data_IF_485378595797
#
_entry.id   IF_485378595797
#
_cell.length_a   1.000
_cell.length_b   1.000
_cell.length_c   1.000
_cell.angle_alpha   90.00
_cell.angle_beta   90.00
_cell.angle_gamma   90.00
#
_symmetry.space_group_name_H-M   'P 1'
#
loop_
_entity.id
_entity.type
_entity.pdbx_description
1 polymer ?
#
# COMPACT_ATOMS: atom_id res chain seq x y z
N UNK A 1 -0.06 15.68 76.08
CA UNK A 1 -1.02 15.62 75.30
C UNK A 1 -0.97 15.43 74.04
N UNK A 2 0.47 15.12 73.25
CA UNK A 2 0.71 13.66 72.68
C UNK A 2 -0.55 13.76 71.78
N UNK A 3 -0.15 13.99 70.23
CA UNK A 3 -0.15 13.33 69.01
C UNK A 3 0.65 13.88 67.63
N UNK A 4 1.36 12.82 67.10
CA UNK A 4 2.06 13.36 66.13
C UNK A 4 0.85 12.86 65.31
N UNK A 5 1.47 13.08 63.36
CA UNK A 5 0.86 12.26 62.55
C UNK A 5 1.75 12.24 61.63
N UNK A 6 2.13 11.27 61.46
CA UNK A 6 3.52 11.06 60.16
C UNK A 6 3.48 11.12 58.53
N UNK A 7 3.45 11.57 57.83
CA UNK A 7 3.58 11.15 56.68
C UNK A 7 4.06 10.42 55.84
N UNK A 8 3.37 9.39 55.69
CA UNK A 8 3.81 7.65 54.67
C UNK A 8 4.06 8.37 53.33
N UNK A 9 5.27 8.64 52.61
CA UNK A 9 5.01 8.80 51.17
C UNK A 9 4.28 7.22 50.14
N UNK A 10 3.41 7.23 49.43
CA UNK A 10 3.10 5.84 48.91
C UNK A 10 4.16 6.10 47.37
N UNK A 11 4.57 4.82 47.15
CA UNK A 11 5.21 4.14 45.95
C UNK A 11 4.19 3.75 45.24
N UNK A 12 4.29 5.00 43.78
CA UNK A 12 3.45 4.60 42.93
C UNK A 12 3.87 3.28 42.31
N UNK A 13 3.79 2.01 42.17
CA UNK A 13 4.08 0.66 41.38
C UNK A 13 3.96 0.89 39.95
N UNK A 14 4.64 0.72 39.22
CA UNK A 14 4.02 0.38 37.28
C UNK A 14 3.47 -0.68 37.37
N UNK A 15 2.15 -0.92 37.00
CA UNK A 15 1.23 -2.27 36.44
C UNK A 15 1.60 -2.19 35.52
N UNK A 16 2.65 -3.68 35.56
CA UNK A 16 3.13 -4.31 34.47
C UNK A 16 1.97 -4.57 33.47
N UNK A 17 1.66 -4.79 32.64
CA UNK A 17 0.70 -5.24 31.42
C UNK A 17 0.77 -7.06 31.63
N UNK A 18 -0.51 -7.71 32.33
CA UNK A 18 -0.56 -9.21 32.54
C UNK A 18 -0.33 -9.48 30.97
N UNK A 19 0.84 -10.86 30.84
CA UNK A 19 0.70 -11.77 29.85
C UNK A 19 -0.41 -11.96 29.20
N UNK A 20 -1.42 -12.13 30.29
CA UNK A 20 -3.11 -13.14 29.57
C UNK A 20 -3.19 -11.32 28.54
N UNK A 21 -3.47 -10.50 29.00
CA UNK A 21 -3.64 -9.50 28.12
C UNK A 21 -2.50 -9.39 27.06
N UNK A 22 -1.66 -9.24 27.29
CA UNK A 22 -0.28 -9.53 25.84
C UNK A 22 -0.61 -10.64 24.64
N UNK A 23 -0.88 -11.51 25.39
CA UNK A 23 -1.21 -12.66 24.88
C UNK A 23 -3.01 -12.70 23.86
N UNK A 24 -4.28 -12.57 24.39
CA UNK A 24 -5.21 -11.96 23.96
C UNK A 24 -5.13 -11.29 23.14
N UNK A 25 -4.15 -9.79 22.93
CA UNK A 25 -3.90 -8.90 21.94
C UNK A 25 -3.25 -8.85 20.48
N UNK A 26 -2.36 -10.52 20.80
CA UNK A 26 -1.50 -11.25 19.67
C UNK A 26 -2.61 -11.87 19.23
N UNK A 27 -3.19 -12.54 19.65
CA UNK A 27 -4.39 -13.18 19.20
C UNK A 27 -5.55 -12.66 18.06
N UNK A 28 -5.97 -11.45 18.70
CA UNK A 28 -6.84 -10.49 17.96
C UNK A 28 -5.92 -10.23 16.76
N UNK A 29 -4.46 -9.93 16.84
CA UNK A 29 -3.19 -9.15 15.70
C UNK A 29 -3.42 -10.48 14.86
N UNK A 30 -3.24 -11.43 15.11
CA UNK A 30 -3.39 -13.03 14.60
C UNK A 30 -4.65 -12.98 13.46
N UNK A 31 -5.19 -12.77 13.72
CA UNK A 31 -7.37 -12.90 13.06
C UNK A 31 -6.99 -12.45 11.52
N UNK A 32 -7.07 -13.10 10.52
CA UNK A 32 -6.80 -12.77 9.04
C UNK A 32 -6.88 -11.72 8.41
N UNK A 33 -8.04 -10.83 8.86
CA UNK A 33 -8.42 -9.72 8.78
C UNK A 33 -7.42 -8.65 9.34
N UNK A 34 -7.39 -9.08 10.80
CA UNK A 34 -6.80 -7.78 10.89
C UNK A 34 -5.40 -7.56 10.57
N UNK A 35 -4.70 -8.83 10.49
CA UNK A 35 -3.32 -9.15 9.71
C UNK A 35 -3.28 -8.00 8.38
N UNK A 36 -4.19 -8.36 7.86
CA UNK A 36 -4.04 -7.61 6.28
C UNK A 36 -4.75 -6.23 6.32
N UNK A 37 -5.55 -5.45 7.78
CA UNK A 37 -6.03 -4.27 7.69
C UNK A 37 -4.81 -3.42 8.66
N UNK A 38 -3.52 -3.96 9.18
CA UNK A 38 -2.28 -3.41 9.59
C UNK A 38 -1.46 -3.42 9.01
N UNK A 39 -1.40 -4.54 7.73
CA UNK A 39 -0.41 -4.39 6.83
C UNK A 39 -0.97 -3.32 5.69
N UNK A 40 -2.31 -3.42 5.31
CA UNK A 40 -2.52 -2.26 4.30
C UNK A 40 -2.43 -0.98 5.15
N UNK A 41 -2.76 -0.45 6.29
CA UNK A 41 -2.20 0.57 7.19
C UNK A 41 -0.85 0.73 6.75
N UNK A 42 -0.31 -0.25 7.30
CA UNK A 42 1.05 0.30 7.66
C UNK A 42 1.74 0.63 6.17
N UNK A 43 2.03 -0.20 4.97
CA UNK A 43 2.09 0.13 3.88
C UNK A 43 1.31 1.54 3.26
N UNK A 44 0.31 1.47 3.49
CA UNK A 44 -0.46 2.76 2.59
C UNK A 44 0.23 4.03 3.46
N UNK A 45 0.40 4.05 4.79
CA UNK A 45 1.06 5.01 5.58
C UNK A 45 2.07 5.81 4.94
N UNK A 46 3.28 4.42 4.86
CA UNK A 46 4.90 4.18 4.76
C UNK A 46 4.96 4.91 2.97
N UNK A 47 3.92 4.76 1.45
CA UNK A 47 3.97 4.93 0.76
C UNK A 47 3.67 6.07 0.81
N UNK A 48 2.94 7.15 1.63
CA UNK A 48 1.97 8.32 1.68
C UNK A 48 3.46 9.30 2.09
N UNK A 49 3.79 8.90 3.09
CA UNK A 49 4.84 9.73 3.68
C UNK A 49 5.85 10.25 2.82
N UNK A 50 6.54 9.05 1.65
CA UNK A 50 7.38 9.37 0.85
C UNK A 50 6.68 10.11 0.08
N UNK A 51 5.83 9.70 -0.45
CA UNK A 51 4.79 10.64 -1.38
C UNK A 51 4.42 11.92 -1.36
N UNK A 52 4.13 11.98 -0.27
CA UNK A 52 3.73 13.55 -0.02
C UNK A 52 4.80 14.48 0.41
N UNK A 53 5.86 13.72 1.11
CA UNK A 53 7.08 14.59 1.77
C UNK A 53 7.65 14.76 0.51
N UNK A 54 7.67 14.09 -0.71
CA UNK A 54 8.68 14.56 -2.08
C UNK A 54 8.16 15.76 -2.54
N UNK A 55 6.54 16.10 -2.57
CA UNK A 55 5.61 17.07 -2.88
C UNK A 55 5.74 17.93 -2.18
N UNK A 56 5.90 18.44 -0.78
CA UNK A 56 6.48 18.95 0.14
C UNK A 56 7.77 19.71 -0.24
N UNK A 57 8.50 18.87 -0.44
CA UNK A 57 10.28 19.36 -1.12
C UNK A 57 9.98 20.15 -2.58
N UNK A 58 8.96 19.60 -3.48
CA UNK A 58 8.77 20.66 -4.73
C UNK A 58 7.85 21.46 -4.58
N UNK A 59 7.01 21.74 -3.61
CA UNK A 59 6.41 23.21 -3.34
C UNK A 59 6.90 24.06 -2.47
N UNK A 60 7.66 23.71 -1.83
CA UNK A 60 8.69 24.79 -0.27
C UNK A 60 9.51 24.97 -1.03
N UNK A 61 9.91 24.28 -1.46
CA UNK A 61 11.42 24.64 -1.93
C UNK A 61 12.44 24.30 -3.58
N UNK A 62 12.23 25.09 -4.30
CA UNK A 62 12.82 24.25 -5.87
C UNK A 62 14.30 24.20 -5.67
N UNK A 63 15.12 24.85 -4.43
CA UNK A 63 16.26 24.44 -4.60
C UNK A 63 16.29 22.41 -4.64
N UNK A 64 15.39 22.27 -3.64
CA UNK A 64 15.30 20.70 -3.08
C UNK A 64 14.59 19.98 -3.65
N UNK A 65 13.56 20.61 -4.43
CA UNK A 65 12.42 19.76 -4.67
C UNK A 65 11.96 19.96 -6.40
N UNK A 66 11.62 18.93 -7.14
CA UNK A 66 11.75 18.59 -8.62
C UNK A 66 10.38 17.84 -8.84
N UNK A 67 9.81 17.79 -10.00
CA UNK A 67 8.66 16.97 -10.07
C UNK A 67 9.14 15.61 -9.84
N UNK A 68 10.46 15.61 -10.75
CA UNK A 68 10.92 14.07 -11.39
C UNK A 68 11.24 13.21 -9.40
N UNK A 69 11.35 14.25 -8.77
CA UNK A 69 11.78 13.57 -6.94
C UNK A 69 10.37 13.48 -6.35
N UNK A 70 9.28 13.61 -6.83
CA UNK A 70 8.13 13.48 -6.65
C UNK A 70 7.65 12.44 -7.43
N UNK A 71 8.15 11.65 -8.93
CA UNK A 71 7.49 10.60 -9.58
C UNK A 71 8.46 9.25 -9.01
N UNK A 72 10.05 9.77 -8.38
CA UNK A 72 10.61 8.82 -7.60
C UNK A 72 10.37 8.56 -5.84
N UNK A 73 10.04 10.02 -5.65
CA UNK A 73 9.32 9.36 -4.04
C UNK A 73 8.39 8.99 -3.93
N UNK A 74 7.01 8.82 -4.87
CA UNK A 74 5.83 8.07 -4.56
C UNK A 74 5.98 6.75 -5.60
N UNK A 75 6.80 6.63 -6.26
CA UNK A 75 7.36 5.49 -7.07
C UNK A 75 8.42 4.43 -6.01
N UNK A 76 9.45 4.75 -5.26
CA UNK A 76 9.91 3.50 -4.53
C UNK A 76 9.18 4.03 -3.09
N UNK A 77 7.90 5.26 -3.09
CA UNK A 77 7.45 5.13 -1.55
C UNK A 77 6.61 4.15 -1.89
N UNK A 78 6.38 3.32 -3.14
CA UNK A 78 5.33 1.86 -3.23
C UNK A 78 5.94 1.03 -3.48
N UNK A 79 7.31 0.51 -3.73
CA UNK A 79 8.13 -0.61 -3.52
C UNK A 79 8.29 -1.18 -1.75
N UNK A 80 9.01 0.41 -0.91
CA UNK A 80 8.93 0.41 0.56
C UNK A 80 7.53 -0.32 1.19
N UNK A 81 6.63 0.09 0.45
CA UNK A 81 5.39 -0.33 0.86
C UNK A 81 4.67 -2.06 0.72
N UNK A 82 5.20 -2.35 -0.64
CA UNK A 82 4.76 -3.70 -0.82
C UNK A 82 5.98 -4.43 -0.11
N UNK A 83 6.84 -4.30 -0.22
CA UNK A 83 8.10 -4.66 1.17
C UNK A 83 7.12 -4.80 2.65
N UNK A 84 6.96 -3.90 2.91
CA UNK A 84 5.60 -3.98 4.47
C UNK A 84 4.84 -4.81 4.32
N UNK A 85 4.04 -4.85 3.36
CA UNK A 85 2.78 -6.05 3.71
C UNK A 85 2.30 -6.62 2.23
N UNK A 86 3.85 -7.25 1.53
CA UNK A 86 3.45 -7.76 -0.25
C UNK A 86 3.25 -8.84 0.40
N UNK A 87 3.98 -9.69 1.23
CA UNK A 87 3.35 -11.16 1.57
C UNK A 87 2.45 -11.55 2.84
N UNK A 88 2.03 -10.19 3.16
CA UNK A 88 0.87 -10.27 4.57
C UNK A 88 -0.67 -9.84 3.70
N UNK A 89 -0.69 -8.88 2.88
CA UNK A 89 -2.47 -8.42 2.92
C UNK A 89 -2.50 -8.52 1.08
N UNK A 90 -0.75 -8.62 0.87
CA UNK A 90 -0.72 -8.28 -0.62
C UNK A 90 0.06 -6.79 -1.43
N UNK A 91 -0.08 -6.44 -0.34
CA UNK A 91 0.30 -4.97 -0.52
C UNK A 91 -0.87 -3.64 -1.66
N UNK A 92 -1.96 -4.29 -1.57
CA UNK A 92 -3.04 -2.89 -3.10
C UNK A 92 -2.67 -1.43 -2.47
N UNK A 93 -2.53 -1.41 -1.06
CA UNK A 93 -2.20 0.41 -0.63
C UNK A 93 -3.08 1.42 -1.66
N UNK A 94 -4.61 0.95 -2.22
CA UNK A 94 -5.07 1.32 -3.14
C UNK A 94 -6.19 1.25 -3.53
N UNK A 95 -7.56 1.56 -3.33
CA UNK A 95 -8.87 1.58 -3.40
C UNK A 95 -9.20 0.55 -4.52
N UNK A 96 -9.08 1.45 -5.26
CA UNK A 96 -9.20 0.85 -7.06
C UNK A 96 -8.58 -1.02 -7.52
N UNK A 97 -6.98 -0.98 -6.56
CA UNK A 97 -6.71 -2.07 -7.01
C UNK A 97 -7.23 -2.90 -6.31
N UNK A 98 -7.82 -3.33 -4.90
CA UNK A 98 -8.63 -3.76 -3.90
C UNK A 98 -9.86 -3.99 -5.09
N UNK A 99 -10.57 -2.91 -5.13
CA UNK A 99 -11.98 -2.94 -5.98
C UNK A 99 -11.41 -3.82 -7.74
N UNK A 100 -10.61 -3.77 -8.17
CA UNK A 100 -10.59 -4.54 -9.16
C UNK A 100 -10.37 -5.94 -9.11
N UNK A 101 -9.52 -6.28 -7.74
CA UNK A 101 -9.55 -7.45 -7.51
C UNK A 101 -9.95 -8.12 -7.02
N UNK A 102 -11.42 -7.85 -6.38
CA UNK A 102 -12.53 -7.84 -5.89
C UNK A 102 -13.70 -8.23 -7.08
N UNK A 103 -13.45 -7.62 -7.71
CA UNK A 103 -14.80 -7.49 -9.28
C UNK A 103 -14.42 -8.57 -10.21
N UNK A 104 -13.09 -9.03 -9.82
CA UNK A 104 -12.26 -10.21 -11.05
C UNK A 104 -11.85 -11.24 -10.48
N UNK A 105 -12.76 -11.33 -8.93
CA UNK A 105 -12.88 -12.72 -8.30
C UNK A 105 -11.26 -13.16 -7.45
N UNK A 106 -10.68 -12.50 -7.96
CA UNK A 106 -8.83 -12.29 -6.69
C UNK A 106 -9.10 -12.26 -5.47
N UNK A 107 -9.96 -11.59 -4.81
CA UNK A 107 -10.00 -11.43 -3.15
C UNK A 107 -11.29 -11.02 -2.86
N UNK A 108 -11.93 -12.03 -1.68
CA UNK A 108 -13.27 -11.71 -1.74
C UNK A 108 -13.81 -10.42 -1.05
N UNK A 109 -15.03 -10.41 -1.66
CA UNK A 109 -15.60 -8.76 -0.96
C UNK A 109 -15.51 -8.41 0.44
N UNK A 110 -15.87 -9.36 1.08
CA UNK A 110 -15.61 -9.36 2.66
C UNK A 110 -14.42 -8.33 3.11
N UNK A 111 -13.16 -8.59 2.59
CA UNK A 111 -12.08 -7.91 2.59
C UNK A 111 -11.69 -6.29 2.05
N UNK A 112 -13.01 -6.21 1.27
CA UNK A 112 -12.42 -4.89 0.53
C UNK A 112 -12.91 -3.82 1.46
N UNK A 113 -14.08 -3.85 2.40
CA UNK A 113 -13.96 -2.40 3.47
C UNK A 113 -12.88 -2.41 4.31
N UNK A 114 -12.16 -3.68 4.85
CA UNK A 114 -10.87 -3.79 5.81
C UNK A 114 -9.97 -3.14 4.94
N UNK A 115 -9.31 -3.47 3.82
CA UNK A 115 -8.75 -2.93 2.97
C UNK A 115 -8.82 -1.56 3.01
N UNK A 116 -9.61 -0.62 2.30
CA UNK A 116 -10.32 0.57 2.42
C UNK A 116 -10.04 1.35 2.84
N UNK A 117 -10.51 0.54 4.57
CA UNK A 117 -10.19 1.47 6.21
C UNK A 117 -8.82 1.46 6.56
N UNK A 118 -7.93 0.67 6.33
CA UNK A 118 -6.68 0.15 6.80
C UNK A 118 -5.71 1.04 5.93
N UNK A 119 -5.82 1.25 4.38
CA UNK A 119 -5.76 2.40 3.73
C UNK A 119 -5.82 3.64 3.79
N UNK A 120 -7.12 3.99 3.73
CA UNK A 120 -7.74 5.52 4.21
C UNK A 120 -6.77 5.96 5.79
N UNK A 121 -7.19 5.15 6.44
CA UNK A 121 -6.58 5.18 7.92
C UNK A 121 -5.12 5.47 8.10
N UNK A 122 -4.65 4.86 7.35
CA UNK A 122 -2.77 4.80 7.04
C UNK A 122 -2.42 6.57 6.09
N UNK A 123 -3.12 6.84 5.14
CA UNK A 123 -3.13 7.26 4.23
C UNK A 123 -3.29 9.12 5.00
N UNK A 124 -3.99 8.66 6.16
CA UNK A 124 -4.83 10.34 6.65
C UNK A 124 -3.79 10.72 7.85
N UNK A 125 -3.13 9.82 8.50
CA UNK A 125 -2.33 9.55 9.33
C UNK A 125 -0.99 9.92 8.38
N UNK A 126 -0.68 9.68 7.74
CA UNK A 126 1.14 10.08 6.66
C UNK A 126 0.75 11.87 6.06
N UNK A 127 -0.46 12.23 5.98
CA UNK A 127 -0.63 13.38 5.92
C UNK A 127 -0.74 14.64 7.06
N UNK A 128 -1.37 13.94 7.63
CA UNK A 128 -1.39 14.35 9.57
C UNK A 128 0.72 14.52 9.82
N UNK A 129 1.19 13.26 9.65
CA UNK A 129 3.00 12.99 9.89
C UNK A 129 3.73 14.01 8.60
N UNK A 130 3.31 14.44 7.51
CA UNK A 130 3.86 15.60 6.71
C UNK A 130 3.56 16.85 7.45
N UNK A 131 2.09 16.92 7.55
CA UNK A 131 1.99 18.03 7.73
C UNK A 131 3.29 18.86 9.19
N UNK A 132 2.83 18.14 10.27
CA UNK A 132 3.48 18.31 11.43
C UNK A 132 4.80 18.56 11.35
N UNK A 133 6.12 17.37 10.23
CA UNK A 133 7.29 17.33 10.04
C UNK A 133 7.64 18.78 9.12
N UNK A 134 6.77 19.14 8.22
CA UNK A 134 6.64 20.33 7.17
C UNK A 134 5.92 21.41 7.94
N UNK A 135 5.89 21.69 9.34
CA UNK A 135 4.41 22.63 9.87
C UNK A 135 5.66 24.25 9.39
N UNK A 136 6.34 24.22 10.03
CA UNK A 136 7.48 25.78 10.18
C UNK A 136 7.45 25.83 8.32
N UNK A 137 7.82 25.07 7.61
CA UNK A 137 8.39 25.57 6.15
C UNK A 137 7.37 25.76 5.52
N UNK A 138 5.73 24.49 5.71
CA UNK A 138 4.70 25.31 5.14
C UNK A 138 4.13 27.11 5.72
N UNK A 139 4.23 27.37 6.96
CA UNK A 139 4.02 28.71 7.05
C UNK A 139 4.73 29.52 6.74
N UNK A 140 5.99 29.45 6.78
CA UNK A 140 7.51 30.06 6.42
C UNK A 140 7.07 30.59 4.31
N UNK A 141 6.57 29.45 4.02
CA UNK A 141 6.27 29.91 2.49
C UNK A 141 4.97 30.71 2.11
N UNK A 142 4.02 30.38 2.67
CA UNK A 142 2.54 30.36 2.67
C UNK A 142 2.51 32.05 3.39
N UNK A 143 3.47 32.34 3.90
CA UNK A 143 3.24 33.53 5.12
C UNK A 143 2.02 33.42 5.98
N UNK A 144 1.61 31.62 6.42
CA UNK A 144 0.93 31.53 7.53
C UNK A 144 -0.73 31.63 7.21
N UNK A 145 -0.60 31.24 6.00
CA UNK A 145 -2.00 31.50 4.94
C UNK A 145 -2.39 30.02 3.81
N UNK A 146 -2.76 29.01 4.72
CA UNK A 146 -3.27 28.09 4.08
C UNK A 146 -4.05 27.79 2.87
N UNK A 147 -3.19 28.38 1.74
CA UNK A 147 -4.22 28.15 0.18
C UNK A 147 -4.39 27.00 -0.25
N UNK A 148 -5.75 26.93 -1.42
CA UNK A 148 -5.64 25.94 -2.26
C UNK A 148 -5.55 26.10 -3.79
N UNK A 149 -5.68 27.36 -3.61
CA UNK A 149 -5.01 28.19 -5.07
C UNK A 149 -4.47 29.19 -4.65
N UNK A 150 -3.29 29.28 -6.01
CA UNK A 150 -2.85 30.83 -6.00
C UNK A 150 -0.93 30.57 -6.09
N UNK A 151 -0.02 31.52 -5.88
CA UNK A 151 1.61 31.02 -6.10
C UNK A 151 1.74 30.88 -4.97
N UNK A 152 1.34 31.29 -3.49
CA UNK A 152 1.35 30.35 -2.80
C UNK A 152 0.88 29.22 -1.73
N UNK A 153 0.21 28.17 -2.74
CA UNK A 153 -0.54 27.27 -2.51
C UNK A 153 -0.28 25.67 -1.96
N UNK A 154 -0.72 25.46 -1.42
CA UNK A 154 0.11 24.47 -0.37
C UNK A 154 -1.09 22.87 -0.68
N UNK A 155 -2.08 23.53 -0.56
CA UNK A 155 -3.14 22.29 -0.35
C UNK A 155 -2.79 20.73 -1.10
N UNK A 156 -1.89 21.36 -2.34
CA UNK A 156 -1.75 20.41 -3.75
C UNK A 156 -0.41 19.43 -2.76
N UNK A 157 0.30 19.39 -1.88
CA UNK A 157 1.09 18.83 -1.20
C UNK A 157 0.67 17.49 -0.88
N UNK A 158 -0.54 17.69 -0.67
CA UNK A 158 -1.57 16.55 0.60
C UNK A 158 -2.57 15.45 -0.73
N UNK A 159 -3.12 16.72 -1.44
CA UNK A 159 -4.60 16.41 -2.81
C UNK A 159 -3.91 16.54 -3.93
N UNK A 160 -4.44 16.07 -5.24
CA UNK A 160 -4.30 16.27 -6.53
C UNK A 160 -5.75 17.85 -6.62
N UNK A 161 -5.33 18.38 -7.56
CA UNK A 161 -6.34 19.38 -8.35
C UNK A 161 -5.92 19.29 -9.47
N UNK A 162 -6.99 19.61 -10.30
CA UNK A 162 -6.84 20.22 -11.75
C UNK A 162 -6.12 21.65 -11.98
N UNK A 163 -5.24 21.37 -13.33
CA UNK A 163 -4.46 22.42 -13.49
C UNK A 163 -6.02 23.16 -14.31
N UNK A 164 -5.87 24.33 -14.87
CA UNK A 164 -6.53 25.74 -15.12
C UNK A 164 -6.77 24.61 -16.39
N UNK A 165 -6.36 24.50 -17.67
CA UNK A 165 -6.20 23.90 -18.86
C UNK A 165 -6.59 22.56 -19.02
N UNK A 166 -7.48 22.17 -18.11
CA UNK A 166 -7.74 20.99 -18.06
C UNK A 166 -9.42 20.68 -17.24
N UNK A 167 -10.08 20.25 -18.39
CA UNK A 167 -11.46 19.93 -17.92
C UNK A 167 -12.14 18.88 -16.96
N UNK A 168 -13.27 19.14 -16.27
CA UNK A 168 -13.49 17.70 -15.48
C UNK A 168 -13.54 16.68 -16.22
N UNK A 169 -13.66 16.27 -17.38
CA UNK A 169 -13.89 15.24 -18.43
C UNK A 169 -12.69 14.91 -18.87
N UNK A 170 -12.46 15.49 -19.32
CA UNK A 170 -10.45 15.12 -19.47
C UNK A 170 -9.66 14.37 -18.25
N UNK A 171 -10.02 15.07 -16.95
CA UNK A 171 -9.44 15.04 -15.94
C UNK A 171 -9.87 13.32 -15.14
N UNK A 172 -11.10 13.32 -15.80
CA UNK A 172 -11.89 11.30 -15.78
C UNK A 172 -11.46 10.72 -16.25
N UNK A 173 -11.04 11.05 -17.80
CA UNK A 173 -10.90 10.09 -18.56
C UNK A 173 -8.80 9.84 -18.51
N UNK A 174 -8.48 11.04 -18.03
CA UNK A 174 -6.76 11.06 -17.75
C UNK A 174 -6.65 9.59 -16.56
N UNK A 175 -7.17 9.77 -15.33
CA UNK A 175 -7.34 9.38 -14.07
C UNK A 175 -8.09 7.65 -14.46
N UNK A 176 -9.05 7.87 -15.24
CA UNK A 176 -9.63 5.90 -15.91
C UNK A 176 -8.17 5.42 -16.18
N UNK A 177 -7.86 6.14 -17.45
CA UNK A 177 -6.56 5.44 -18.31
C UNK A 177 -5.59 5.19 -17.63
N UNK A 178 -4.98 6.49 -17.21
CA UNK A 178 -3.70 5.84 -15.89
C UNK A 178 -3.55 4.51 -15.13
N UNK A 179 -5.34 4.68 -14.10
CA UNK A 179 -5.63 3.11 -13.56
C UNK A 179 -5.42 2.08 -14.33
N UNK A 180 -5.85 2.09 -15.19
CA UNK A 180 -6.25 1.40 -16.25
C UNK A 180 -4.81 0.40 -16.48
N UNK A 181 -4.06 1.24 -17.30
CA UNK A 181 -2.23 1.09 -16.98
C UNK A 181 -1.72 0.64 -16.22
N UNK A 182 -1.90 1.39 -14.79
CA UNK A 182 -1.21 0.87 -13.94
C UNK A 182 -1.58 -0.57 -13.36
N UNK A 183 -3.17 -0.82 -13.46
CA UNK A 183 -3.92 -2.06 -12.85
C UNK A 183 -3.19 -3.46 -13.97
N UNK A 184 -3.33 -3.34 -15.35
CA UNK A 184 -2.80 -3.93 -16.35
C UNK A 184 -1.29 -4.51 -16.22
N UNK A 185 -0.22 -3.41 -15.87
CA UNK A 185 0.63 -3.60 -15.51
C UNK A 185 1.15 -4.22 -14.64
N UNK A 186 0.05 -3.82 -13.05
CA UNK A 186 0.50 -5.00 -11.89
C UNK A 186 0.50 -6.39 -12.17
N UNK A 187 -0.79 -6.69 -13.17
CA UNK A 187 -1.02 -7.76 -13.52
C UNK A 187 0.18 -8.99 -14.61
N UNK A 188 0.58 -7.80 -15.42
CA UNK A 188 1.99 -8.62 -15.99
C UNK A 188 2.95 -8.70 -15.31
N UNK A 189 3.31 -7.72 -14.44
CA UNK A 189 4.80 -8.06 -13.46
C UNK A 189 4.43 -9.00 -12.30
N UNK A 190 3.22 -9.35 -11.92
CA UNK A 190 3.11 -10.19 -10.57
C UNK A 190 2.24 -11.62 -11.47
N UNK A 191 1.91 -11.81 -12.40
CA UNK A 191 1.18 -13.06 -12.93
C UNK A 191 2.17 -13.96 -13.98
N UNK A 192 1.86 -15.09 -12.53
CA UNK A 192 3.13 -16.31 -12.60
C UNK A 192 3.06 -17.18 -13.79
N UNK A 193 1.87 -17.44 -14.22
CA UNK A 193 1.72 -17.51 -16.09
C UNK A 193 1.94 -16.89 -17.15
N UNK A 194 2.75 -15.54 -16.72
CA UNK A 194 3.19 -14.82 -17.77
C UNK A 194 4.41 -14.73 -17.92
N UNK A 195 5.31 -13.44 -17.91
CA UNK A 195 6.75 -13.23 -17.85
C UNK A 195 6.55 -11.90 -16.26
N UNK A 196 6.69 -12.64 -15.07
CA UNK A 196 6.23 -11.90 -14.15
C UNK A 196 7.83 -11.48 -13.74
N UNK A 197 7.87 -10.26 -12.57
CA UNK A 197 9.08 -10.31 -12.74
C UNK A 197 9.83 -11.45 -11.69
N UNK A 198 11.24 -11.24 -11.43
CA UNK A 198 11.99 -12.30 -10.68
C UNK A 198 11.41 -12.10 -9.19
N UNK A 199 11.30 -13.36 -8.58
CA UNK A 199 10.45 -13.10 -7.02
C UNK A 199 11.35 -12.66 -6.11
N UNK A 200 10.74 -11.79 -5.68
CA UNK A 200 11.91 -10.93 -4.56
C UNK A 200 12.01 -9.54 -5.55
N UNK A 201 12.39 -9.52 -6.59
CA UNK A 201 12.27 -8.21 -7.29
C UNK A 201 10.92 -7.14 -7.87
N UNK A 202 9.88 -8.07 -7.92
CA UNK A 202 8.21 -6.71 -8.04
C UNK A 202 8.19 -5.89 -7.56
N UNK A 203 8.58 -5.31 -6.30
CA UNK A 203 8.43 -4.33 -5.33
C UNK A 203 9.09 -3.21 -6.16
N UNK A 204 10.28 -3.83 -6.81
CA UNK A 204 11.33 -1.99 -7.46
C UNK A 204 10.69 -2.26 -8.72
N UNK A 205 9.91 -3.49 -9.31
CA UNK A 205 9.33 -2.90 -10.49
C UNK A 205 8.11 -2.30 -10.72
N UNK A 206 7.49 -2.83 -9.88
CA UNK A 206 6.23 -1.84 -9.18
C UNK A 206 6.26 -0.48 -8.74
N UNK A 207 7.43 -0.16 -8.31
CA UNK A 207 7.91 1.19 -8.22
C UNK A 207 7.99 2.24 -9.26
N UNK A 208 9.15 1.11 -9.93
CA UNK A 208 9.45 1.60 -11.44
C UNK A 208 8.13 1.89 -12.58
N UNK A 209 7.35 1.92 -12.59
CA UNK A 209 5.85 1.76 -13.13
C UNK A 209 5.35 2.91 -12.48
N UNK A 210 5.12 3.36 -11.40
CA UNK A 210 4.28 3.79 -10.91
C UNK A 210 5.47 5.37 -10.97
N UNK A 211 6.76 5.50 -11.19
CA UNK A 211 7.15 6.43 -11.27
C UNK A 211 7.40 7.15 -12.71
N UNK A 212 7.21 5.68 -13.88
CA UNK A 212 7.46 6.10 -15.18
C UNK A 212 5.77 6.87 -15.73
N UNK A 213 4.89 6.50 -14.80
CA UNK A 213 3.20 6.86 -14.73
C UNK A 213 3.30 8.47 -14.36
N UNK A 214 3.87 8.58 -13.58
CA UNK A 214 4.33 10.62 -13.12
C UNK A 214 4.92 10.83 -13.93
N UNK A 215 6.02 10.67 -14.75
CA UNK A 215 6.70 10.95 -15.30
C UNK A 215 6.13 11.31 -17.11
N UNK A 216 5.48 10.34 -16.99
CA UNK A 216 4.94 10.75 -19.00
C UNK A 216 3.37 11.07 -18.67
N UNK A 217 2.80 10.92 -17.79
CA UNK A 217 1.39 10.96 -17.55
C UNK A 217 0.94 11.65 -16.61
N UNK A 218 1.58 12.69 -15.72
CA UNK A 218 1.20 13.07 -14.41
C UNK A 218 0.75 14.26 -14.72
N UNK A 219 1.48 15.24 -15.21
CA UNK A 219 1.25 16.49 -15.99
C UNK A 219 -0.72 17.03 -15.69
N UNK A 220 -1.55 16.16 -16.52
CA UNK A 220 -2.89 16.94 -16.12
C UNK A 220 -3.67 16.55 -14.93
N UNK A 221 -3.02 15.79 -14.21
CA UNK A 221 -3.85 15.86 -12.82
C UNK A 221 -3.07 15.25 -11.86
N UNK A 222 -2.08 15.21 -11.89
CA UNK A 222 -1.55 14.74 -10.38
C UNK A 222 -1.71 13.03 -10.18
N UNK A 223 -1.75 12.62 -11.72
CA UNK A 223 -2.16 11.23 -11.35
C UNK A 223 -1.89 10.58 -10.15
N UNK A 224 -3.26 11.00 -9.78
CA UNK A 224 -3.69 10.11 -8.21
C UNK A 224 -4.04 8.59 -8.27
N UNK A 225 -4.62 8.63 -9.18
CA UNK A 225 -4.29 6.91 -9.65
C UNK A 225 -5.21 5.57 -8.62
N UNK A 226 -5.84 6.32 -7.31
CA UNK A 226 -5.34 5.69 -6.11
C UNK A 226 -6.57 6.48 -5.18
N UNK A 227 -7.74 6.21 -5.16
CA UNK A 227 -8.63 6.98 -4.31
C UNK A 227 -8.26 6.68 -2.79
N UNK A 228 -7.42 6.26 -1.89
CA UNK A 228 -6.41 6.09 -0.62
C UNK A 228 -5.68 7.10 -0.21
N UNK A 229 -4.81 7.48 -1.98
CA UNK A 229 -3.83 8.61 -1.83
C UNK A 229 -4.51 9.91 -1.86
N UNK A 230 -5.86 10.29 -2.27
CA UNK A 230 -5.91 11.22 -2.49
C UNK A 230 -6.83 11.96 -1.48
N UNK A 231 -8.22 11.16 -1.39
CA UNK A 231 -9.01 11.64 -0.57
C UNK A 231 -8.87 11.98 1.30
N UNK A 232 -8.55 10.79 1.92
CA UNK A 232 -7.86 10.89 3.06
C UNK A 232 -7.31 12.19 3.27
N UNK A 233 -6.07 12.32 2.73
CA UNK A 233 -5.00 13.61 2.54
C UNK A 233 -6.21 15.24 2.18
N UNK A 234 -7.00 14.79 1.28
CA UNK A 234 -7.95 15.59 1.30
C UNK A 234 -8.62 16.56 2.61
N UNK A 235 -9.52 15.22 3.40
CA UNK A 235 -10.44 15.19 4.53
C UNK A 235 -9.18 15.97 5.50
N UNK A 236 -8.52 15.43 5.26
CA UNK A 236 -7.10 15.88 6.45
C UNK A 236 -6.98 17.32 6.17
N UNK A 237 -6.32 18.08 4.95
CA UNK A 237 -6.52 19.05 4.48
C UNK A 237 -7.76 20.09 5.05
N UNK A 238 -8.67 19.75 5.12
CA UNK A 238 -9.99 20.26 5.13
C UNK A 238 -10.69 20.71 6.76
N UNK A 239 -9.92 19.37 7.49
CA UNK A 239 -9.94 19.52 8.93
C UNK A 239 -8.74 20.21 9.13
N UNK A 240 -7.26 20.45 8.84
CA UNK A 240 -6.49 21.56 9.18
C UNK A 240 -6.56 22.95 8.84
N UNK A 241 -7.40 22.89 8.17
CA UNK A 241 -8.01 24.85 7.98
C UNK A 241 -7.51 25.08 6.24
N UNK A 242 -7.28 24.50 5.44
CA UNK A 242 -7.42 25.06 4.17
C UNK A 242 -9.19 24.91 3.52
N UNK A 243 -9.84 25.03 3.98
CA UNK A 243 -11.14 24.94 4.30
C UNK A 243 -12.04 24.36 3.20
N UNK A 244 -13.55 24.90 2.70
CA UNK A 244 -13.98 23.83 2.29
C UNK A 244 -13.55 24.10 0.77
N UNK A 245 -12.44 24.66 0.28
CA UNK A 245 -12.03 24.89 -1.53
C UNK A 245 -11.72 23.75 -1.33
N UNK A 246 -11.14 23.13 -0.75
CA UNK A 246 -10.08 21.70 -1.05
C UNK A 246 -11.40 20.56 -1.86
N UNK A 247 -12.48 20.70 -1.35
CA UNK A 247 -13.84 19.99 -1.74
C UNK A 247 -14.43 20.55 -3.64
N UNK A 248 -14.47 21.96 -3.40
CA UNK A 248 -15.24 22.71 -4.59
C UNK A 248 -14.34 23.46 -5.62
N UNK A 249 -12.73 22.97 -5.55
CA UNK A 249 -11.87 23.38 -6.61
C UNK A 249 -12.46 22.70 -7.83
N UNK A 250 -11.93 23.48 -8.78
CA UNK A 250 -12.15 22.23 -10.17
C UNK A 250 -13.12 21.27 -10.09
N UNK A 251 -13.84 22.32 -10.68
CA UNK A 251 -15.45 21.66 -10.48
C UNK A 251 -15.97 20.91 -9.45
N UNK A 252 -15.60 20.50 -8.16
CA UNK A 252 -15.73 19.38 -7.64
C UNK A 252 -14.79 18.14 -7.73
N UNK A 253 -13.53 18.93 -8.03
CA UNK A 253 -12.77 17.78 -8.83
C UNK A 253 -12.10 16.52 -8.05
N UNK A 254 -12.41 16.28 -6.06
CA UNK A 254 -12.39 15.38 -5.22
C UNK A 254 -12.62 14.27 -5.74
N UNK A 255 -13.91 14.14 -6.56
CA UNK A 255 -14.42 13.01 -6.66
C UNK A 255 -13.99 11.98 -7.53
N UNK A 256 -13.45 12.43 -8.81
CA UNK A 256 -13.13 12.53 -9.74
C UNK A 256 -11.88 11.35 -9.23
N UNK A 257 -10.78 11.59 -8.62
CA UNK A 257 -9.23 10.59 -8.20
C UNK A 257 -9.92 9.42 -7.20
N UNK A 258 -11.63 9.51 -6.46
CA UNK A 258 -12.25 8.80 -6.22
C UNK A 258 -12.81 7.66 -7.17
N UNK A 259 -13.44 8.02 -8.38
CA UNK A 259 -14.36 7.07 -9.09
C UNK A 259 -13.41 6.74 -10.31
N UNK A 260 -13.25 7.59 -10.99
CA UNK A 260 -12.71 7.27 -11.91
C UNK A 260 -11.30 6.00 -11.93
N UNK A 261 -10.15 5.67 -10.88
CA UNK A 261 -9.33 5.04 -10.58
C UNK A 261 -9.99 3.77 -10.48
N UNK A 262 -11.33 3.64 -9.70
CA UNK A 262 -11.87 2.33 -9.96
C UNK A 262 -12.08 1.77 -10.93
N UNK A 263 -13.05 2.59 -12.06
CA UNK A 263 -13.55 2.11 -13.37
C UNK A 263 -12.25 1.67 -14.25
N UNK A 264 -11.34 2.72 -14.44
CA UNK A 264 -9.65 2.25 -14.78
C UNK A 264 -8.96 1.27 -14.19
N UNK A 265 -9.12 0.78 -12.95
CA UNK A 265 -8.41 -0.59 -12.49
C UNK A 265 -8.92 -1.36 -13.23
N UNK A 266 -10.49 -1.51 -13.13
CA UNK A 266 -11.62 -2.79 -13.40
C UNK A 266 -11.42 -3.06 -15.06
N UNK A 267 -11.25 -2.18 -15.55
CA UNK A 267 -11.20 -2.21 -17.18
C UNK A 267 -9.48 -2.25 -17.65
N UNK A 268 -8.89 -2.02 -16.90
CA UNK A 268 -7.42 -2.43 -17.18
C UNK A 268 -7.05 -3.75 -17.05
N UNK A 269 -7.90 -4.48 -15.55
CA UNK A 269 -7.58 -5.59 -15.22
C UNK A 269 -8.38 -6.84 -16.34
N UNK A 270 -9.82 -6.28 -16.59
CA UNK A 270 -10.71 -7.09 -18.01
C UNK A 270 -9.51 -6.92 -19.02
N UNK A 271 -9.06 -5.93 -19.28
CA UNK A 271 -7.88 -5.69 -20.69
C UNK A 271 -6.84 -6.72 -20.28
N UNK A 272 -6.14 -6.95 -19.65
CA UNK A 272 -5.32 -7.89 -19.33
C UNK A 272 -5.86 -9.07 -19.65
N UNK A 273 -6.54 -9.53 -18.43
CA UNK A 273 -7.62 -11.04 -18.50
C UNK A 273 -7.68 -11.40 -19.67
N UNK A 274 -8.37 -10.40 -20.43
CA UNK A 274 -8.78 -10.70 -21.87
C UNK A 274 -7.89 -11.28 -23.65
N UNK A 275 -6.39 -10.14 -23.12
CA UNK A 275 -5.87 -9.70 -24.52
C UNK A 275 -4.49 -10.78 -23.80
N UNK A 276 -4.20 -10.72 -22.75
CA UNK A 276 -2.78 -11.54 -22.06
C UNK A 276 -3.38 -13.07 -21.87
N UNK A 277 -4.31 -12.85 -20.74
CA UNK A 277 -4.58 -14.32 -20.04
C UNK A 277 -5.31 -15.16 -20.76
N UNK A 278 -5.74 -15.02 -21.40
CA UNK A 278 -6.41 -15.52 -22.74
C UNK A 278 -5.55 -16.38 -23.98
N UNK A 279 -4.25 -15.53 -24.00
CA UNK A 279 -3.41 -16.23 -24.99
C UNK A 279 -2.44 -17.39 -24.14
N UNK A 280 -2.22 -17.38 -23.05
CA UNK A 280 -1.67 -18.05 -22.11
C UNK A 280 -2.22 -19.27 -22.01
N UNK A 281 -1.60 -20.49 -22.60
CA UNK A 281 -1.99 -22.04 -22.24
C UNK A 281 -2.16 -22.71 -20.89
N UNK A 282 -3.57 -22.56 -20.45
CA UNK A 282 -3.90 -23.00 -19.29
C UNK A 282 -3.76 -24.34 -19.45
N UNK A 283 -3.16 -25.00 -18.25
CA UNK A 283 -3.54 -26.55 -17.99
C UNK A 283 -5.02 -26.27 -17.75
N UNK A 284 -5.37 -27.07 -18.26
CA UNK A 284 -7.07 -27.60 -17.76
C UNK A 284 -7.06 -27.96 -16.41
N UNK A 285 -7.92 -27.03 -15.43
CA UNK A 285 -7.89 -27.52 -13.85
C UNK A 285 -8.39 -29.15 -14.06
N UNK A 286 -7.50 -30.13 -13.70
CA UNK A 286 -8.13 -31.47 -13.53
C UNK A 286 -9.17 -31.41 -12.45
N UNK A 287 -10.56 -31.22 -12.73
CA UNK A 287 -11.47 -31.56 -12.18
C UNK A 287 -11.05 -32.67 -11.70
N UNK A 288 -10.70 -33.32 -9.64
CA UNK A 288 -11.08 -34.04 -9.60
C UNK A 288 -11.85 -34.35 -9.09
N UNK A 289 -12.58 -35.32 -10.61
CA UNK A 289 -13.68 -36.54 -10.34
C UNK A 289 -13.94 -36.77 -8.97
N UNK A 290 -15.19 -36.41 -8.65
CA UNK A 290 -15.69 -37.13 -7.05
C UNK A 290 -15.09 -38.61 -6.92
N UNK A 291 -13.85 -38.85 -6.74
CA UNK A 291 -13.64 -40.42 -6.42
C UNK A 291 -14.14 -40.45 -4.74
N UNK A 292 -15.30 -41.07 -5.19
CA UNK A 292 -15.38 -42.05 -4.10
C UNK A 292 -15.64 -41.54 -2.57
N UNK A 293 -16.94 -40.59 -2.28
CA UNK A 293 -17.36 -41.10 -0.94
C UNK A 293 -18.26 -42.31 -0.86
N UNK A 294 -16.94 -43.58 -0.86
CA UNK A 294 -17.80 -44.88 -0.34
C UNK A 294 -17.92 -44.81 1.25
N UNK A 295 -19.00 -45.64 1.30
CA UNK A 295 -19.96 -45.67 2.72
C UNK A 295 -18.74 -46.21 3.89
N UNK A 296 -18.39 -45.72 4.93
CA UNK A 296 -17.46 -46.50 5.62
C UNK A 296 -19.42 -45.88 6.85
N UNK A 297 -19.80 -47.23 6.78
CA UNK A 297 -20.42 -47.36 7.76
C UNK A 297 -20.29 -47.78 8.86
N UNK A 298 -20.67 -46.56 9.73
CA UNK A 298 -21.20 -46.24 11.06
C UNK A 298 -21.19 -47.91 11.60
N UNK A 299 -20.16 -48.33 12.38
CA UNK A 299 -20.15 -49.89 13.15
C UNK A 299 -19.38 -48.93 14.61
N UNK A 300 -20.58 -48.99 15.34
CA UNK A 300 -20.84 -48.92 16.75
C UNK A 300 -19.86 -49.76 17.35
N UNK A 301 -18.34 -49.38 17.93
CA UNK A 301 -18.07 -50.13 18.52
C UNK A 301 -18.29 -49.60 20.39
N UNK A 302 -18.18 -50.71 21.27
CA UNK A 302 -18.15 -50.18 22.50
C UNK A 302 -17.42 -50.26 23.37
N UNK A 303 -17.39 -48.80 24.22
CA UNK A 303 -16.08 -48.89 25.56
C UNK A 303 -16.43 -50.12 26.62
N UNK A 304 -14.64 -49.60 26.46
CA UNK A 304 -13.86 -49.74 27.85
C UNK A 304 -12.76 -50.68 28.02
N UNK A 305 -11.75 -49.79 28.50
CA UNK A 305 -10.38 -51.17 28.58
C UNK A 305 -8.94 -50.02 28.79
N UNK A 306 -8.37 -49.79 29.77
CA UNK A 306 -7.19 -48.68 30.43
C UNK A 306 -6.11 -49.97 29.80
N UNK A 307 -5.00 -49.20 29.12
CA UNK A 307 -3.76 -48.61 29.66
C UNK A 307 -3.10 -47.69 28.97
N UNK A 308 -2.05 -47.31 29.94
CA UNK A 308 -1.26 -45.87 29.78
C UNK A 308 -0.14 -45.58 28.30
N UNK A 309 0.70 -44.55 28.22
CA UNK A 309 0.88 -44.48 26.93
C UNK A 309 3.09 -44.29 27.41
N UNK A 310 3.45 -45.39 26.65
CA UNK A 310 4.93 -44.66 26.99
C UNK A 310 5.64 -43.82 25.60
N UNK A 311 5.91 -42.60 25.85
CA UNK A 311 6.57 -41.97 24.86
C UNK A 311 7.96 -42.07 24.24
N UNK A 312 7.51 -41.97 23.58
CA UNK A 312 9.62 -41.99 22.92
C UNK A 312 9.76 -40.74 21.91
N UNK A 313 11.13 -40.52 22.00
CA UNK A 313 11.34 -38.83 22.00
C UNK A 313 12.23 -38.77 20.43
N UNK A 314 11.20 -37.60 19.34
CA UNK A 314 11.93 -37.93 18.37
C UNK A 314 13.52 -36.89 18.20
N UNK A 315 14.09 -37.58 17.40
CA UNK A 315 16.00 -36.92 16.92
C UNK A 315 15.73 -36.00 15.90
N UNK A 316 16.00 -34.99 15.74
CA UNK A 316 16.21 -34.31 14.77
C UNK A 316 17.72 -34.08 13.31
N UNK A 317 17.25 -34.48 12.11
CA UNK A 317 18.12 -34.51 11.27
C UNK A 317 18.67 -33.28 10.66
N UNK A 318 20.31 -33.18 11.29
CA UNK A 318 21.08 -31.98 10.06
C UNK A 318 21.55 -32.28 8.62
N UNK A 319 21.42 -31.31 8.38
CA UNK A 319 22.35 -31.58 7.13
C UNK A 319 22.61 -30.49 6.57
N UNK A 320 24.30 -30.28 6.61
CA UNK A 320 24.97 -29.18 6.39
C UNK A 320 25.26 -29.28 5.41
N UNK A 321 25.43 -28.03 4.18
CA UNK A 321 25.59 -27.95 2.72
C UNK A 321 27.11 -27.80 2.20
N UNK A 322 26.80 -29.09 1.05
CA UNK A 322 28.35 -29.07 0.55
C UNK A 322 28.24 -29.21 -1.32
N UNK A 323 27.56 -28.14 -1.97
CA UNK A 323 29.04 -27.72 -3.46
C UNK A 323 28.36 -26.46 -3.98
N UNK A 324 29.92 -25.75 -3.84
CA UNK A 324 30.23 -24.61 -4.30
C UNK A 324 30.65 -24.97 -6.20
N UNK A 325 30.48 -24.49 -7.02
CA UNK A 325 30.70 -24.73 -8.51
C UNK A 325 30.83 -23.41 -8.62
N UNK A 326 32.23 -23.10 -9.12
CA UNK A 326 32.97 -21.95 -9.57
C UNK A 326 32.71 -21.14 -10.57
N UNK A 327 32.53 -19.81 -10.91
CA UNK A 327 33.26 -18.82 -12.20
C UNK A 327 33.61 -17.63 -11.88
N UNK A 328 34.36 -17.85 -12.48
CA UNK A 328 35.71 -16.00 -12.76
C UNK A 328 35.12 -15.08 -12.62
N UNK A 329 36.38 -13.84 -12.62
CA UNK A 329 35.99 -12.31 -12.38
C UNK A 329 36.08 -12.06 -13.63
N UNK A 330 35.47 -11.28 -14.26
CA UNK A 330 35.50 -10.14 -15.08
C UNK A 330 36.20 -8.89 -14.98
N UNK A 331 36.96 -8.51 -15.58
CA UNK A 331 37.96 -7.60 -14.92
C UNK A 331 37.11 -5.95 -16.05
N UNK A 332 38.08 -5.09 -15.21
CA UNK A 332 36.97 -3.47 -14.91
C UNK A 332 37.13 -2.69 -16.16
N UNK A 333 36.34 -1.99 -16.97
CA UNK A 333 36.28 -1.55 -17.91
C UNK A 333 36.06 0.41 -17.43
N UNK A 334 37.33 1.26 -16.91
CA UNK A 334 37.30 2.47 -17.11
C UNK A 334 36.99 2.62 -18.35
N UNK A 335 36.36 3.64 -18.95
CA UNK A 335 36.20 4.67 -19.72
C UNK A 335 35.47 5.49 -19.81
N UNK A 336 35.32 7.35 -19.83
CA UNK A 336 34.50 7.85 -19.38
C UNK A 336 33.57 8.28 -21.21
N UNK A 337 32.37 8.22 -21.11
CA UNK A 337 31.92 9.39 -22.24
C UNK A 337 30.59 10.08 -21.22
N UNK A 338 31.07 12.17 -21.24
CA UNK A 338 30.30 13.05 -21.44
C UNK A 338 29.23 12.75 -22.41
N UNK A 339 27.79 13.43 -21.81
CA UNK A 339 27.33 14.06 -23.04
C UNK A 339 26.05 14.74 -22.15
N UNK A 340 26.07 15.79 -21.49
CA UNK A 340 25.24 17.04 -22.16
C UNK A 340 24.05 16.94 -22.71
N UNK A 341 23.24 17.90 -21.59
CA UNK A 341 22.32 18.40 -22.23
C UNK A 341 21.00 17.48 -22.64
N UNK A 342 19.67 17.31 -21.78
CA UNK A 342 18.09 17.47 -21.80
C UNK A 342 17.82 17.51 -20.14
#
# INVERSE_FOLDING_TARGET
MVQASGHRRSTRGSKMVSWSVIAKIQEILQRKMVREFLAEFMSTYVMMVFGLGSVAHMVLNKKYGSYLGVNLGFGFGVTMGVHVAGRISGAHMNAAVTFANCALGRVPWRKFPVYVLGQFLGSFLAAATIYSLFYTAILHFSGGQLMVTGPVATAGIFATYLPDHMTLWRGFLNEAWLTGMLQLCLFAITDQENNPALPGTEALVIGILVVIIGVSLGMNTGYAINPSRDLPPRIFTFIAGWGKQVFSNGENWWWVPVVAPLLGAYLGGIIYLVFIGSTIPREPLKLEDSVAYEDHGITVLPKMGSHEPTISPLTPVSVSPANRSSVHPAPPLHESMALEHF
#
